data_IF_579317422362
#
_entry.id   IF_579317422362
#
_cell.length_a   1.000
_cell.length_b   1.000
_cell.length_c   1.000
_cell.angle_alpha   90.00
_cell.angle_beta   90.00
_cell.angle_gamma   90.00
#
_symmetry.space_group_name_H-M   'P 1'
#
loop_
_entity.id
_entity.type
_entity.pdbx_description
1 polymer ?
#
# COMPACT_ATOMS: atom_id res chain seq x y z
N UNK A 1 14.78 -19.23 30.84
CA UNK A 1 13.18 -19.14 30.43
C UNK A 1 12.95 -19.50 29.13
N UNK A 2 12.76 -20.90 28.69
CA UNK A 2 11.94 -20.50 27.25
C UNK A 2 10.33 -20.06 27.19
N UNK A 3 10.40 -19.52 26.04
CA UNK A 3 9.25 -18.92 25.45
C UNK A 3 8.85 -19.62 24.02
N UNK A 4 7.75 -20.34 24.03
CA UNK A 4 6.97 -20.93 22.63
C UNK A 4 5.79 -19.72 21.92
N UNK A 5 6.57 -19.75 20.96
CA UNK A 5 5.53 -18.55 19.72
C UNK A 5 4.06 -19.14 19.45
N UNK A 6 2.72 -19.06 19.34
CA UNK A 6 2.12 -19.75 18.34
C UNK A 6 1.90 -19.00 17.54
N UNK A 7 1.62 -19.20 16.15
CA UNK A 7 1.22 -18.52 15.16
C UNK A 7 -0.23 -19.02 14.35
N UNK A 8 -1.04 -18.55 13.44
CA UNK A 8 -2.19 -19.07 12.80
C UNK A 8 -1.59 -19.16 11.34
N UNK A 9 -1.90 -19.88 10.49
CA UNK A 9 -2.29 -20.18 9.20
C UNK A 9 -2.28 -18.64 8.19
N UNK A 10 -2.78 -17.85 9.15
CA UNK A 10 -2.84 -16.63 8.38
C UNK A 10 -1.34 -15.91 8.63
N UNK A 11 -0.13 -16.24 9.53
CA UNK A 11 0.52 -15.29 10.13
C UNK A 11 0.73 -14.70 11.28
N UNK A 12 -0.50 -14.36 11.85
CA UNK A 12 -0.66 -13.24 12.98
C UNK A 12 -0.52 -14.09 14.42
N UNK A 13 0.56 -14.05 15.14
CA UNK A 13 0.34 -14.46 16.45
C UNK A 13 -0.71 -14.61 17.30
N UNK A 14 -0.75 -16.31 17.52
CA UNK A 14 -1.67 -16.22 18.59
C UNK A 14 -1.63 -16.56 19.63
N UNK A 15 -0.57 -16.41 20.08
CA UNK A 15 -0.54 -16.67 21.26
C UNK A 15 0.97 -16.87 21.71
N UNK A 16 1.98 -16.78 23.33
CA UNK A 16 2.61 -16.94 23.85
C UNK A 16 2.81 -17.85 25.29
N UNK A 17 3.41 -19.19 25.02
CA UNK A 17 3.84 -19.78 26.13
C UNK A 17 4.83 -19.88 26.71
N UNK A 18 5.14 -19.17 28.34
CA UNK A 18 6.39 -18.75 28.78
C UNK A 18 6.47 -19.95 30.08
N UNK A 19 7.53 -20.35 30.64
CA UNK A 19 7.93 -21.79 31.25
C UNK A 19 8.36 -20.73 32.32
N UNK A 20 7.77 -20.75 33.60
CA UNK A 20 8.36 -20.31 34.56
C UNK A 20 9.21 -21.46 35.32
N UNK A 21 10.36 -21.38 35.60
CA UNK A 21 11.32 -22.16 36.34
C UNK A 21 10.52 -23.27 37.98
N UNK A 22 9.28 -22.88 37.88
CA UNK A 22 8.33 -23.21 39.17
C UNK A 22 6.85 -23.72 38.36
N UNK A 23 6.84 -24.78 37.78
CA UNK A 23 6.27 -26.27 37.25
C UNK A 23 4.66 -25.20 36.87
N UNK A 24 4.72 -23.74 36.20
CA UNK A 24 3.25 -23.42 35.71
C UNK A 24 3.87 -22.43 34.50
N UNK A 25 3.00 -23.00 33.41
CA UNK A 25 3.25 -22.20 32.07
C UNK A 25 2.01 -21.04 32.62
N UNK A 26 2.68 -19.80 31.75
CA UNK A 26 2.28 -18.47 31.72
C UNK A 26 1.48 -18.46 30.25
N UNK A 27 0.44 -18.63 29.55
CA UNK A 27 -0.45 -18.50 28.75
C UNK A 27 -1.06 -17.07 28.64
N UNK A 28 0.05 -16.38 27.06
CA UNK A 28 -0.75 -15.40 26.47
C UNK A 28 -1.43 -15.33 25.07
N UNK A 29 -2.82 -14.61 24.80
CA UNK A 29 -3.59 -15.36 23.57
C UNK A 29 -4.00 -14.04 23.30
N UNK A 30 -4.38 -13.53 21.63
CA UNK A 30 -4.40 -13.19 20.93
C UNK A 30 -5.80 -13.74 20.13
N UNK A 31 -6.62 -12.74 19.75
CA UNK A 31 -7.77 -12.58 19.00
C UNK A 31 -8.04 -11.35 18.18
N UNK A 32 -8.27 -11.60 16.95
CA UNK A 32 -8.30 -11.11 15.46
C UNK A 32 -10.06 -10.56 14.99
N UNK A 33 -10.15 -9.74 14.55
CA UNK A 33 -10.97 -9.44 13.69
C UNK A 33 -10.34 -10.17 12.50
N UNK A 34 -11.30 -9.64 11.26
CA UNK A 34 -11.49 -10.29 9.80
C UNK A 34 -10.26 -8.99 9.14
N UNK A 35 -9.91 -7.90 9.64
CA UNK A 35 -8.96 -7.67 9.26
C UNK A 35 -7.51 -7.21 9.75
N UNK A 36 -7.64 -8.59 10.72
CA UNK A 36 -6.33 -8.88 11.62
C UNK A 36 -6.08 -8.04 12.44
N UNK A 37 -7.02 -6.59 12.89
CA UNK A 37 -6.51 -6.29 13.81
C UNK A 37 -6.99 -7.12 15.64
N UNK A 38 -6.61 -6.66 16.81
CA UNK A 38 -6.24 -7.50 17.63
C UNK A 38 -7.72 -6.62 18.61
N UNK A 39 -8.96 -7.62 18.51
CA UNK A 39 -9.78 -6.79 19.31
C UNK A 39 -9.99 -7.61 20.92
N UNK A 40 -8.94 -9.05 20.91
CA UNK A 40 -8.69 -9.31 22.44
C UNK A 40 -7.48 -9.98 22.94
N UNK A 41 -6.99 -9.98 24.47
CA UNK A 41 -5.84 -10.17 24.69
C UNK A 41 -6.51 -10.82 25.88
N UNK A 42 -6.05 -12.29 26.43
CA UNK A 42 -5.77 -12.41 27.58
C UNK A 42 -4.94 -13.46 28.30
N UNK A 43 -4.62 -12.99 29.12
CA UNK A 43 -3.52 -13.69 30.06
C UNK A 43 -4.14 -14.92 31.30
N UNK A 44 -3.70 -16.17 31.13
CA UNK A 44 -3.49 -16.45 32.33
C UNK A 44 -2.53 -18.40 32.88
N UNK A 45 -2.40 -19.10 33.35
CA UNK A 45 -1.80 -19.95 33.15
C UNK A 45 -2.95 -21.52 32.64
N UNK A 46 -2.22 -22.39 32.50
CA UNK A 46 -2.49 -23.33 32.26
C UNK A 46 -3.73 -23.76 33.44
N UNK A 47 -3.93 -23.55 34.15
CA UNK A 47 -5.06 -23.80 35.10
C UNK A 47 -5.91 -23.03 35.19
N UNK A 48 -5.93 -21.98 35.16
CA UNK A 48 -6.88 -20.48 35.25
C UNK A 48 -6.54 -19.46 34.55
N UNK A 49 -7.63 -18.85 34.31
CA UNK A 49 -7.63 -17.44 33.62
C UNK A 49 -7.48 -16.46 34.35
N UNK A 50 -6.47 -15.37 34.36
CA UNK A 50 -6.39 -14.31 34.83
C UNK A 50 -6.75 -13.25 34.79
N UNK A 51 -7.40 -13.02 33.64
CA UNK A 51 -7.77 -11.85 32.73
C UNK A 51 -7.49 -11.62 31.80
N UNK A 52 -8.01 -10.20 31.35
CA UNK A 52 -7.55 -9.84 29.85
C UNK A 52 -7.81 -8.43 29.44
N UNK A 53 -7.99 -8.14 28.18
CA UNK A 53 -8.09 -6.71 27.69
C UNK A 53 -8.46 -6.63 26.32
N UNK A 54 -10.18 -6.33 26.46
CA UNK A 54 -10.98 -6.15 25.24
C UNK A 54 -10.38 -4.54 23.89
N UNK A 55 -10.02 -4.93 22.92
CA UNK A 55 -10.06 -3.25 22.66
C UNK A 55 -10.90 -3.50 21.72
N UNK A 56 -11.88 -2.06 21.46
CA UNK A 56 -12.91 -1.43 20.46
C UNK A 56 -11.66 -0.21 20.15
N UNK A 57 -12.94 0.51 19.06
CA UNK A 57 -11.85 1.87 18.27
C UNK A 57 -12.01 3.33 19.83
N UNK A 58 -10.99 3.43 20.16
CA UNK A 58 -10.34 4.40 21.11
C UNK A 58 -11.09 3.86 22.51
N UNK A 59 -11.06 2.68 22.80
CA UNK A 59 -11.73 1.96 24.52
C UNK A 59 -11.08 1.11 24.52
N UNK A 60 -10.29 0.99 25.47
CA UNK A 60 -10.06 -0.45 26.13
C UNK A 60 -10.56 -1.01 27.38
N UNK A 61 -10.82 -1.98 27.49
CA UNK A 61 -11.65 -2.83 28.78
C UNK A 61 -10.68 -3.95 29.49
N UNK A 62 -10.13 -3.49 30.54
CA UNK A 62 -9.46 -4.77 31.41
C UNK A 62 -10.29 -5.12 32.29
N UNK A 63 -9.55 -6.69 32.52
CA UNK A 63 -10.26 -7.32 33.99
C UNK A 63 -9.17 -8.12 34.58
N UNK A 64 -8.90 -8.29 35.25
CA UNK A 64 -8.12 -8.83 36.17
C UNK A 64 -8.61 -9.75 37.23
N UNK A 65 -8.42 -10.94 37.23
CA UNK A 65 -9.06 -11.52 38.36
C UNK A 65 -7.38 -12.52 39.25
N UNK A 66 -8.45 -12.60 40.26
CA UNK A 66 -7.19 -13.18 41.72
C UNK A 66 -8.27 -14.35 42.04
N UNK A 67 -8.15 -15.35 41.99
CA UNK A 67 -9.00 -16.69 42.20
C UNK A 67 -10.14 -16.86 41.34
N UNK A 68 -11.59 -16.51 42.57
CA UNK A 68 -12.97 -16.50 41.42
C UNK A 68 -13.26 -15.51 41.65
N UNK A 69 -12.55 -14.27 42.11
CA UNK A 69 -13.44 -12.86 42.23
C UNK A 69 -12.31 -11.77 41.39
N UNK A 70 -13.13 -10.91 40.33
CA UNK A 70 -12.50 -10.20 40.02
C UNK A 70 -11.96 -8.75 41.28
N UNK A 71 -10.13 -9.33 40.49
CA UNK A 71 -9.66 -8.19 41.53
C UNK A 71 -9.69 -6.83 41.11
N UNK A 72 -9.61 -6.53 39.71
CA UNK A 72 -9.64 -5.23 39.23
C UNK A 72 -10.49 -5.47 37.63
N UNK A 73 -11.22 -3.97 37.58
CA UNK A 73 -11.78 -3.89 36.29
C UNK A 73 -11.38 -2.29 35.98
N UNK A 74 -11.15 -2.06 34.90
CA UNK A 74 -11.37 -0.30 34.79
C UNK A 74 -11.00 -0.47 33.18
N UNK A 75 -12.04 0.62 32.77
CA UNK A 75 -11.81 1.02 31.08
C UNK A 75 -11.13 2.47 30.40
N UNK A 76 -10.26 2.26 29.72
CA UNK A 76 -9.38 3.56 29.49
C UNK A 76 -10.15 3.94 27.79
N UNK A 77 -9.98 5.11 27.94
CA UNK A 77 -10.62 6.18 26.86
C UNK A 77 -9.20 6.41 26.36
N UNK A 78 -8.72 6.46 25.42
CA UNK A 78 -7.56 6.61 24.20
C UNK A 78 -8.29 7.56 23.51
N UNK A 79 -7.03 8.72 23.32
CA UNK A 79 -7.17 9.98 22.62
C UNK A 79 -5.63 10.00 22.11
N UNK A 80 -6.00 11.27 21.45
CA UNK A 80 -4.36 11.52 20.34
C UNK A 80 -3.39 12.02 22.17
N UNK A 81 -3.91 12.52 22.60
CA UNK A 81 -2.82 13.47 23.74
C UNK A 81 -3.38 13.13 25.14
N UNK A 82 -4.74 12.68 25.73
CA UNK A 82 -4.23 11.76 26.79
C UNK A 82 -5.60 10.72 26.77
N UNK A 83 -4.85 10.13 27.71
CA UNK A 83 -5.91 8.94 28.20
C UNK A 83 -7.24 9.39 29.12
N UNK A 84 -8.17 8.42 29.76
CA UNK A 84 -9.18 8.24 30.90
C UNK A 84 -8.69 7.23 31.00
N UNK A 85 -8.37 6.38 32.51
CA UNK A 85 -8.55 5.44 32.80
C UNK A 85 -9.80 6.11 33.93
N UNK A 86 -10.64 4.96 33.99
CA UNK A 86 -11.35 4.76 34.74
C UNK A 86 -12.18 3.20 35.86
N UNK A 87 -11.66 3.60 36.71
CA UNK A 87 -12.33 2.13 37.88
C UNK A 87 -13.44 1.74 37.82
N UNK A 88 -13.78 0.47 37.48
CA UNK A 88 -15.65 0.00 37.86
C UNK A 88 -15.23 -0.87 38.87
N UNK A 89 -14.41 -1.23 39.24
CA UNK A 89 -13.91 -2.32 41.13
C UNK A 89 -12.50 -2.35 41.11
N UNK A 90 -12.27 -2.43 42.10
CA UNK A 90 -10.57 -3.13 42.50
C UNK A 90 -9.64 -1.59 42.16
N UNK A 91 -10.21 -0.92 42.42
CA UNK A 91 -9.95 1.01 42.21
C UNK A 91 -8.05 1.22 43.47
N UNK A 92 -7.42 1.33 43.40
CA UNK A 92 -6.36 1.04 44.37
C UNK A 92 -6.59 2.57 45.07
N UNK A 93 -6.17 2.28 46.74
CA UNK A 93 -6.22 3.07 47.53
C UNK A 93 -5.61 5.05 47.00
N UNK A 94 -6.12 5.99 47.53
CA UNK A 94 -5.75 7.21 46.81
C UNK A 94 -5.76 7.57 45.53
N UNK A 95 -6.51 6.57 44.70
CA UNK A 95 -6.53 7.27 43.32
C UNK A 95 -7.91 7.35 42.76
N UNK A 96 -8.26 8.64 41.92
CA UNK A 96 -9.64 8.99 41.85
C UNK A 96 -9.95 8.18 40.89
N UNK A 97 -11.59 7.98 40.71
CA UNK A 97 -12.23 7.25 40.25
C UNK A 97 -12.13 7.34 37.95
N UNK A 98 -11.89 8.42 38.01
CA UNK A 98 -11.32 9.36 36.92
C UNK A 98 -10.29 9.90 37.03
N UNK A 99 -9.27 9.28 36.11
CA UNK A 99 -7.95 9.21 36.08
C UNK A 99 -6.89 9.46 34.87
N UNK A 100 -6.75 11.15 34.55
CA UNK A 100 -6.42 11.79 33.64
C UNK A 100 -4.86 10.93 33.43
N UNK A 101 -4.11 10.83 31.98
CA UNK A 101 -3.08 10.38 32.20
C UNK A 101 -2.68 11.59 30.63
N UNK A 102 -2.24 12.44 30.69
CA UNK A 102 -1.80 13.27 29.61
C UNK A 102 -0.02 12.54 29.04
N UNK A 103 -0.30 13.02 27.54
CA UNK A 103 0.82 11.63 27.07
C UNK A 103 1.90 12.90 26.34
N UNK A 104 3.14 13.06 26.99
CA UNK A 104 4.16 13.55 25.95
C UNK A 104 4.88 12.96 25.46
N UNK A 105 5.05 13.27 23.77
CA UNK A 105 5.76 12.68 23.11
C UNK A 105 6.72 13.07 22.65
N UNK A 106 7.52 11.99 21.87
CA UNK A 106 9.37 12.63 21.26
C UNK A 106 8.74 12.65 20.02
N UNK A 107 9.54 13.23 18.33
CA UNK A 107 9.26 12.91 17.11
C UNK A 107 8.54 11.78 16.92
N UNK A 108 9.17 10.66 17.12
CA UNK A 108 8.46 8.87 16.66
C UNK A 108 7.66 8.99 17.44
N UNK A 109 6.91 9.92 17.91
CA UNK A 109 5.35 9.49 19.03
C UNK A 109 5.76 8.59 20.14
N UNK A 110 6.91 8.69 20.23
CA UNK A 110 6.99 7.83 21.53
C UNK A 110 6.43 8.35 23.09
N UNK A 111 6.17 7.73 23.47
CA UNK A 111 5.31 8.14 25.48
C UNK A 111 6.56 8.69 25.93
N UNK A 112 7.17 9.74 26.65
CA UNK A 112 8.55 10.30 26.62
C UNK A 112 7.96 10.48 28.56
N UNK A 113 6.99 10.87 28.47
CA UNK A 113 6.31 10.86 30.01
C UNK A 113 5.01 11.34 29.79
N UNK A 114 4.43 10.82 31.37
CA UNK A 114 3.02 10.94 31.34
C UNK A 114 2.88 12.00 32.94
N UNK A 115 1.85 12.82 32.61
CA UNK A 115 1.37 13.78 33.84
C UNK A 115 0.01 13.38 33.74
N UNK A 116 -0.60 13.93 35.14
CA UNK A 116 -1.92 13.76 35.76
C UNK A 116 -2.54 14.49 35.73
N UNK A 117 -4.18 14.68 35.74
CA UNK A 117 -4.78 16.01 35.87
C UNK A 117 -4.53 17.00 36.49
N UNK A 118 -3.61 17.29 37.37
CA UNK A 118 -3.36 18.50 37.93
C UNK A 118 -1.47 18.83 37.39
N UNK A 119 -1.37 18.00 36.46
CA UNK A 119 -0.17 18.54 35.34
C UNK A 119 1.35 17.86 36.15
N UNK A 120 1.05 17.22 37.51
CA UNK A 120 2.25 16.36 37.79
C UNK A 120 2.36 15.21 37.22
N UNK A 121 3.80 14.85 37.55
CA UNK A 121 4.74 14.18 36.69
C UNK A 121 4.33 12.23 36.88
N UNK A 122 3.72 12.00 36.47
CA UNK A 122 3.54 10.66 36.34
C UNK A 122 4.63 9.49 36.10
N UNK A 123 5.07 9.06 35.02
CA UNK A 123 6.65 8.68 34.43
C UNK A 123 7.34 9.44 33.76
N UNK A 124 8.22 8.68 33.58
CA UNK A 124 9.39 9.59 32.56
C UNK A 124 10.05 8.04 32.18
N UNK A 125 9.80 8.26 30.39
CA UNK A 125 10.39 7.05 29.89
C UNK A 125 11.27 7.57 28.95
N UNK A 126 12.98 6.95 28.72
CA UNK A 126 13.66 7.15 27.33
C UNK A 126 13.84 5.64 26.48
N UNK A 127 14.20 5.50 25.22
CA UNK A 127 14.05 4.76 24.57
C UNK A 127 15.36 4.83 24.25
N UNK A 128 16.12 3.54 23.63
CA UNK A 128 16.57 3.13 22.26
C UNK A 128 16.18 3.25 21.50
N UNK A 129 17.12 3.25 20.30
CA UNK A 129 16.94 3.09 18.90
C UNK A 129 15.75 2.79 18.35
N UNK A 130 15.57 0.96 18.67
CA UNK A 130 14.71 0.23 18.45
C UNK A 130 13.80 0.03 19.37
N UNK A 131 13.42 0.89 20.50
CA UNK A 131 12.08 0.63 21.35
C UNK A 131 12.20 0.03 22.46
N UNK A 132 13.42 -0.50 22.70
CA UNK A 132 13.51 -1.10 23.98
C UNK A 132 13.91 0.28 25.35
N UNK A 133 13.68 -0.53 26.38
CA UNK A 133 13.74 1.01 27.57
C UNK A 133 14.75 0.88 28.13
N UNK A 134 15.62 2.26 27.82
CA UNK A 134 16.46 3.10 28.44
C UNK A 134 16.38 3.41 30.07
N UNK A 135 15.86 3.79 29.78
CA UNK A 135 15.14 4.34 31.16
C UNK A 135 13.98 4.32 31.38
N UNK A 136 13.37 4.58 32.63
CA UNK A 136 12.41 4.08 33.21
C UNK A 136 12.20 4.81 34.63
N UNK A 137 11.15 5.89 35.06
CA UNK A 137 10.77 6.53 36.09
C UNK A 137 9.63 6.73 36.64
N UNK A 138 9.65 6.04 37.69
CA UNK A 138 7.91 5.92 37.55
C UNK A 138 7.34 6.88 39.28
N UNK A 139 6.48 7.54 39.71
CA UNK A 139 6.05 8.30 41.19
C UNK A 139 5.73 6.93 42.07
N UNK A 140 5.40 5.99 41.14
CA UNK A 140 4.79 4.91 42.28
C UNK A 140 4.71 3.83 41.42
N UNK A 141 4.96 2.64 42.33
CA UNK A 141 4.66 1.17 41.80
C UNK A 141 3.49 0.89 40.89
N UNK A 142 1.88 1.73 41.72
CA UNK A 142 0.98 1.33 41.36
C UNK A 142 0.54 2.35 39.72
N UNK A 143 1.23 3.19 39.47
CA UNK A 143 1.42 4.55 38.58
C UNK A 143 1.68 3.80 37.72
N UNK A 144 3.10 2.80 37.55
CA UNK A 144 3.67 1.77 36.40
C UNK A 144 2.63 0.81 35.81
N UNK A 145 2.23 0.34 36.73
CA UNK A 145 1.00 -1.04 36.12
C UNK A 145 0.30 -0.58 34.91
N UNK A 146 -0.20 1.24 34.63
CA UNK A 146 -1.37 1.57 33.86
C UNK A 146 -0.42 2.19 32.96
N UNK A 147 0.41 2.65 32.45
CA UNK A 147 1.53 2.45 31.53
C UNK A 147 1.46 1.56 30.20
N UNK A 148 0.24 1.91 29.01
CA UNK A 148 -0.09 0.72 28.17
C UNK A 148 0.97 1.39 27.26
N UNK A 149 0.93 2.57 26.24
CA UNK A 149 1.32 3.15 25.12
C UNK A 149 2.97 3.78 25.74
N UNK A 150 3.71 3.02 24.90
CA UNK A 150 5.15 3.06 25.17
C UNK A 150 6.14 3.55 23.81
N UNK A 151 6.93 3.12 23.40
CA UNK A 151 7.46 3.43 22.24
C UNK A 151 6.62 3.70 21.07
N UNK A 152 6.91 4.49 20.23
CA UNK A 152 6.16 5.06 18.66
C UNK A 152 4.41 4.95 18.69
N UNK A 153 4.53 5.55 20.41
CA UNK A 153 2.88 5.35 20.58
C UNK A 153 2.51 3.76 20.59
N UNK A 154 3.08 2.78 20.66
CA UNK A 154 2.50 1.11 20.25
C UNK A 154 2.46 0.90 21.90
N UNK A 155 1.36 -0.03 22.25
CA UNK A 155 1.20 -1.36 23.14
C UNK A 155 2.44 -1.80 23.37
N UNK A 156 3.00 -2.20 24.71
CA UNK A 156 4.06 -2.74 24.86
C UNK A 156 3.48 -4.47 25.99
N UNK A 157 2.82 -5.29 25.09
CA UNK A 157 2.23 -6.32 26.09
C UNK A 157 3.58 -6.80 26.74
N UNK A 158 2.62 -7.78 27.91
CA UNK A 158 3.49 -8.57 29.21
C UNK A 158 5.00 -9.39 28.66
N UNK A 159 4.40 -9.62 27.34
CA UNK A 159 5.76 -10.65 26.76
C UNK A 159 6.74 -9.57 26.33
N UNK A 160 6.81 -8.30 26.64
CA UNK A 160 7.79 -7.13 26.08
C UNK A 160 7.57 -6.99 24.66
N UNK A 161 7.16 -7.87 23.98
CA UNK A 161 6.64 -7.24 22.28
C UNK A 161 5.94 -5.71 22.36
N UNK A 162 5.98 -5.39 21.22
CA UNK A 162 5.73 -4.27 20.97
C UNK A 162 4.42 -4.66 19.70
N UNK A 163 3.01 -4.04 19.96
CA UNK A 163 2.26 -4.20 19.06
C UNK A 163 1.76 -3.33 17.92
N UNK A 164 1.84 -3.66 17.03
CA UNK A 164 1.85 -2.61 15.82
C UNK A 164 0.08 -2.33 15.00
N UNK A 165 0.19 -3.62 15.14
CA UNK A 165 -1.61 -3.81 14.18
C UNK A 165 -1.52 -5.20 13.64
N UNK A 166 -0.75 -5.14 12.91
CA UNK A 166 -0.44 -6.26 11.51
C UNK A 166 0.71 -7.49 12.31
N UNK A 167 1.73 -6.54 12.96
CA UNK A 167 3.04 -6.99 13.22
C UNK A 167 3.40 -6.85 14.53
N UNK A 168 4.18 -8.15 15.16
CA UNK A 168 4.62 -7.29 16.76
C UNK A 168 5.79 -7.40 16.09
N UNK A 169 6.72 -6.15 17.12
CA UNK A 169 8.54 -6.35 16.82
C UNK A 169 8.62 -6.68 18.46
N UNK A 170 10.18 -6.81 18.19
CA UNK A 170 10.82 -7.53 19.12
C UNK A 170 11.81 -6.55 19.58
N UNK A 171 11.42 -5.41 20.41
CA UNK A 171 12.54 -4.25 20.73
C UNK A 171 14.51 -4.97 20.88
N UNK A 172 14.23 -5.83 21.77
CA UNK A 172 16.14 -6.65 21.93
C UNK A 172 16.49 -7.76 20.86
N UNK A 173 15.32 -7.69 19.70
CA UNK A 173 16.04 -8.36 18.22
C UNK A 173 16.20 -7.68 17.16
N UNK A 174 15.43 -5.80 17.25
CA UNK A 174 15.83 -4.65 16.26
C UNK A 174 14.91 -5.17 15.07
N UNK A 175 13.74 -5.71 15.33
CA UNK A 175 12.94 -6.78 14.06
C UNK A 175 11.28 -7.21 14.19
N UNK A 176 10.98 -7.25 13.06
CA UNK A 176 9.57 -7.89 13.18
C UNK A 176 9.82 -9.40 13.71
N UNK A 177 8.72 -9.57 14.25
CA UNK A 177 8.61 -10.86 15.02
C UNK A 177 8.05 -11.99 13.96
N UNK A 178 7.44 -11.17 12.92
CA UNK A 178 6.56 -12.09 11.58
C UNK A 178 6.71 -11.10 10.25
N UNK A 179 6.69 -12.01 9.29
CA UNK A 179 7.27 -11.55 7.81
C UNK A 179 6.30 -9.95 7.50
N UNK A 180 6.44 -8.93 6.63
CA UNK A 180 5.67 -7.85 6.62
C UNK A 180 4.77 -8.58 5.62
N UNK A 181 3.43 -8.47 5.78
CA UNK A 181 1.98 -8.67 4.68
C UNK A 181 2.48 -8.00 3.49
N UNK A 182 2.47 -7.33 3.46
CA UNK A 182 2.69 -6.31 2.07
C UNK A 182 4.05 -7.51 1.18
N UNK A 183 4.45 -8.23 1.87
CA UNK A 183 5.43 -8.91 0.85
C UNK A 183 6.69 -7.94 1.05
N UNK A 184 7.88 -8.43 -0.20
CA UNK A 184 8.91 -7.11 -0.14
C UNK A 184 9.26 -5.97 -1.07
N UNK A 185 7.85 -5.29 -0.58
CA UNK A 185 7.53 -4.19 -1.19
C UNK A 185 8.30 -2.85 0.17
N UNK A 186 8.12 -2.97 1.45
CA UNK A 186 10.21 -2.53 1.67
C UNK A 186 11.53 -3.06 1.72
N UNK A 187 11.05 -3.91 0.84
CA UNK A 187 12.62 -4.67 0.50
C UNK A 187 12.29 -6.19 0.66
N UNK A 188 13.68 -6.81 0.24
CA UNK A 188 13.45 -8.20 0.16
C UNK A 188 13.55 -8.80 1.57
N UNK A 189 14.09 -8.02 2.42
CA UNK A 189 13.83 -8.45 4.05
C UNK A 189 12.62 -8.24 4.92
N UNK A 190 11.58 -8.99 4.60
CA UNK A 190 10.52 -8.88 5.27
C UNK A 190 10.48 -9.05 6.61
N UNK A 191 11.65 -9.21 7.28
CA UNK A 191 11.89 -8.81 9.03
C UNK A 191 12.57 -7.35 9.31
N UNK A 192 12.63 -6.76 8.33
CA UNK A 192 13.19 -5.39 8.77
C UNK A 192 12.51 -4.40 9.26
N UNK A 193 12.43 -3.92 10.55
CA UNK A 193 12.00 -2.95 11.27
C UNK A 193 12.19 -1.72 10.53
N UNK A 194 11.47 -1.04 10.25
CA UNK A 194 11.60 0.67 9.28
C UNK A 194 12.84 1.17 8.91
N UNK A 195 12.88 -0.16 8.03
CA UNK A 195 14.49 -0.25 7.13
C UNK A 195 15.79 0.20 7.83
N UNK A 196 15.69 -0.30 8.88
CA UNK A 196 17.28 -0.37 10.21
C UNK A 196 17.31 1.09 10.43
N UNK A 197 16.32 2.45 10.09
CA UNK A 197 16.37 3.42 10.90
C UNK A 197 15.45 3.94 11.54
N UNK A 198 15.37 3.59 12.64
CA UNK A 198 14.11 3.56 13.70
C UNK A 198 14.23 5.34 14.28
N UNK A 199 15.24 5.55 14.06
CA UNK A 199 15.37 7.40 14.21
C UNK A 199 14.62 8.28 13.70
N UNK A 200 14.75 7.93 12.17
CA UNK A 200 14.01 9.13 11.93
C UNK A 200 12.68 8.76 10.91
N UNK A 201 12.42 7.17 11.22
CA UNK A 201 10.94 5.96 10.63
C UNK A 201 10.44 5.88 11.18
N UNK A 202 8.99 5.64 11.15
CA UNK A 202 8.08 5.50 12.15
C UNK A 202 6.77 4.23 11.57
N UNK A 203 7.17 3.04 11.63
CA UNK A 203 5.85 2.30 11.20
C UNK A 203 4.10 2.41 12.04
N UNK A 204 3.37 2.72 11.55
CA UNK A 204 2.34 2.95 12.24
C UNK A 204 1.29 2.26 11.89
N UNK A 205 1.24 0.67 11.42
CA UNK A 205 0.61 0.01 11.50
C UNK A 205 1.06 -1.80 11.51
N UNK A 206 2.61 -1.32 11.16
CA UNK A 206 2.88 -3.09 11.32
C UNK A 206 2.83 -3.59 9.62
N UNK A 207 2.80 -2.38 8.68
CA UNK A 207 3.04 -2.55 7.27
C UNK A 207 3.43 -0.96 6.61
N UNK A 208 4.54 -0.56 6.74
CA UNK A 208 4.65 0.80 6.66
C UNK A 208 4.16 0.83 4.90
N UNK A 209 3.53 1.94 4.77
CA UNK A 209 3.22 2.50 3.42
C UNK A 209 3.52 4.33 4.02
N UNK A 210 4.82 4.75 3.79
CA UNK A 210 5.48 5.85 3.29
C UNK A 210 5.12 7.61 4.26
N UNK A 211 4.05 7.47 4.86
CA UNK A 211 3.84 8.64 5.65
C UNK A 211 4.29 9.34 6.17
N UNK A 212 4.94 10.61 5.80
CA UNK A 212 5.75 11.37 6.01
C UNK A 212 7.35 11.13 5.77
N UNK A 213 7.33 10.26 5.02
CA UNK A 213 9.00 10.09 4.23
C UNK A 213 9.67 11.20 3.71
N UNK A 214 10.83 10.95 3.79
CA UNK A 214 12.08 12.06 3.21
C UNK A 214 11.28 11.93 1.67
N UNK A 215 10.71 10.91 0.86
CA UNK A 215 10.31 11.25 -0.53
C UNK A 215 8.30 12.47 -0.40
N UNK A 216 7.91 12.29 0.21
CA UNK A 216 6.89 13.04 0.71
C UNK A 216 6.70 14.49 1.04
N UNK A 217 8.42 14.58 2.26
CA UNK A 217 8.80 15.93 2.61
C UNK A 217 8.97 16.90 0.93
N UNK A 218 9.76 15.65 0.35
CA UNK A 218 10.48 16.11 -0.71
C UNK A 218 9.53 16.84 -2.10
N UNK A 219 8.50 16.07 -2.20
CA UNK A 219 7.61 16.38 -2.85
C UNK A 219 6.45 17.58 -2.53
N UNK A 220 6.46 17.86 -1.42
CA UNK A 220 6.07 18.37 -0.43
C UNK A 220 6.48 19.75 -0.45
N UNK A 221 8.02 20.20 -0.38
CA UNK A 221 9.14 21.17 -0.36
C UNK A 221 8.66 21.62 -2.02
N UNK A 222 8.61 20.78 -3.23
CA UNK A 222 8.86 21.67 -4.74
C UNK A 222 7.21 22.05 -5.01
N UNK A 223 6.08 22.08 -3.96
CA UNK A 223 4.78 23.00 -3.90
C UNK A 223 4.21 21.94 -5.07
N UNK A 224 4.59 21.15 -5.79
CA UNK A 224 3.56 20.59 -6.90
C UNK A 224 1.97 20.05 -6.01
N UNK A 225 1.93 19.41 -5.09
CA UNK A 225 0.92 18.69 -4.98
C UNK A 225 0.71 18.65 -3.13
N UNK A 226 -0.15 18.68 -2.58
CA UNK A 226 -0.45 18.20 -1.70
C UNK A 226 -1.15 16.93 -0.99
N UNK A 227 -0.26 15.81 0.05
CA UNK A 227 -0.67 14.36 0.20
C UNK A 227 -2.00 14.50 1.28
N UNK A 228 -3.42 13.94 0.67
CA UNK A 228 -4.02 14.55 1.68
C UNK A 228 -4.93 13.29 2.35
N UNK A 229 -4.33 11.77 1.78
CA UNK A 229 -4.38 10.45 2.07
C UNK A 229 -3.55 9.62 1.65
N UNK A 230 -3.23 8.60 2.58
CA UNK A 230 -2.16 7.22 2.40
C UNK A 230 -2.79 6.14 3.18
N UNK A 231 -2.77 5.16 2.14
CA UNK A 231 -3.06 3.84 1.65
C UNK A 231 -4.82 3.69 2.50
N UNK A 232 -5.35 2.66 1.98
CA UNK A 232 -6.69 2.15 1.74
C UNK A 232 -7.44 2.80 3.10
N UNK A 233 -7.30 3.23 3.74
CA UNK A 233 -7.74 3.23 5.49
C UNK A 233 -7.98 4.96 5.71
N UNK A 234 -6.86 5.58 5.23
CA UNK A 234 -7.09 6.96 5.24
C UNK A 234 -8.07 7.67 4.18
N UNK A 235 -7.96 6.56 3.08
CA UNK A 235 -8.72 7.31 1.49
C UNK A 235 -9.72 6.72 2.21
N UNK A 236 -10.37 5.86 2.75
CA UNK A 236 -11.83 5.24 3.25
C UNK A 236 -12.81 6.72 4.08
N UNK A 237 -11.86 6.85 4.81
CA UNK A 237 -12.06 8.10 6.01
C UNK A 237 -12.25 9.33 5.31
N UNK A 238 -11.55 9.83 4.15
CA UNK A 238 -11.67 10.91 3.58
C UNK A 238 -12.34 11.13 2.21
N UNK A 239 -12.38 9.98 1.37
CA UNK A 239 -12.86 9.53 0.26
C UNK A 239 -13.40 8.04 0.11
N UNK A 240 -14.40 7.92 0.69
CA UNK A 240 -14.86 6.51 0.69
C UNK A 240 -15.69 5.79 -0.73
N UNK A 241 -15.90 7.08 -1.37
CA UNK A 241 -16.60 6.27 -3.02
C UNK A 241 -15.50 6.28 -4.01
N UNK A 242 -14.07 6.60 -3.97
CA UNK A 242 -12.90 6.53 -4.40
C UNK A 242 -12.34 5.48 -3.83
N UNK A 243 -12.27 5.09 -2.31
CA UNK A 243 -11.71 3.83 -1.79
C UNK A 243 -12.21 2.39 -2.39
N UNK A 244 -13.73 2.21 -2.42
CA UNK A 244 -14.44 1.42 -3.02
C UNK A 244 -14.19 1.60 -4.92
N UNK A 245 -13.70 2.54 -5.46
CA UNK A 245 -13.83 2.34 -6.54
C UNK A 245 -12.25 1.84 -6.93
N UNK A 246 -11.52 2.66 -6.41
CA UNK A 246 -9.95 2.69 -6.39
C UNK A 246 -9.44 0.51 -6.59
N UNK A 247 -10.15 0.10 -5.53
CA UNK A 247 -10.01 -1.59 -5.09
C UNK A 247 -10.56 -2.41 -6.49
N UNK A 248 -11.65 -2.10 -6.93
CA UNK A 248 -12.64 -2.77 -8.05
C UNK A 248 -11.86 -2.27 -8.99
N UNK A 249 -11.48 -0.99 -9.72
CA UNK A 249 -10.92 -1.02 -10.49
C UNK A 249 -9.23 -1.58 -10.76
N UNK A 250 -8.44 -1.82 -9.31
CA UNK A 250 -7.25 -2.35 -9.94
C UNK A 250 -7.83 -3.71 -9.90
N UNK A 251 -8.60 -4.17 -9.43
CA UNK A 251 -8.95 -5.86 -9.90
C UNK A 251 -8.82 -6.05 -11.13
N UNK A 252 -10.11 -5.20 -11.65
CA UNK A 252 -10.51 -5.43 -13.10
C UNK A 252 -8.87 -5.06 -13.97
N UNK A 253 -8.17 -3.94 -13.72
CA UNK A 253 -6.92 -4.00 -14.77
C UNK A 253 -6.31 -5.17 -14.31
N UNK A 254 -5.95 -5.88 -13.66
CA UNK A 254 -5.07 -7.28 -13.27
C UNK A 254 -5.44 -8.40 -14.32
N UNK A 255 -6.93 -8.29 -14.32
CA UNK A 255 -7.90 -8.68 -15.25
C UNK A 255 -7.58 -8.96 -16.60
N UNK A 256 -7.82 -7.45 -17.15
CA UNK A 256 -7.87 -7.17 -18.32
C UNK A 256 -6.27 -7.67 -18.76
N UNK A 257 -4.80 -6.87 -17.81
CA UNK A 257 -3.85 -7.45 -18.57
C UNK A 257 -3.25 -9.05 -18.25
N UNK A 258 -4.03 -9.90 -17.14
CA UNK A 258 -4.13 -11.07 -17.10
C UNK A 258 -4.47 -11.86 -18.22
N UNK A 259 -5.68 -11.30 -18.96
CA UNK A 259 -5.71 -11.98 -20.41
C UNK A 259 -5.31 -11.57 -21.30
N UNK A 260 -4.52 -10.27 -21.70
CA UNK A 260 -3.61 -9.92 -22.74
C UNK A 260 -2.87 -10.88 -22.53
N UNK A 261 -2.09 -11.03 -21.82
CA UNK A 261 -0.66 -11.78 -21.59
C UNK A 261 -0.95 -13.05 -21.84
N UNK A 262 -2.76 -14.13 -21.53
CA UNK A 262 -2.98 -15.24 -21.97
C UNK A 262 -3.21 -15.37 -23.66
N UNK A 263 -3.36 -14.55 -24.31
CA UNK A 263 -3.79 -14.13 -25.43
C UNK A 263 -3.10 -14.27 -26.15
N UNK A 264 -1.66 -13.49 -25.90
CA UNK A 264 -0.39 -13.40 -26.02
C UNK A 264 0.63 -14.59 -25.83
N UNK A 265 0.09 -15.76 -24.92
CA UNK A 265 0.84 -17.08 -25.02
C UNK A 265 0.28 -18.11 -25.31
N UNK A 266 -1.25 -18.07 -25.50
CA UNK A 266 -1.50 -19.46 -26.01
C UNK A 266 -0.89 -19.44 -27.48
N UNK A 267 -0.79 -18.42 -28.36
CA UNK A 267 -0.02 -18.58 -29.89
C UNK A 267 1.05 -19.37 -29.61
N UNK A 268 1.98 -19.51 -28.20
CA UNK A 268 3.37 -20.07 -28.66
C UNK A 268 3.20 -21.63 -28.57
N UNK A 269 2.27 -22.35 -28.87
CA UNK A 269 2.58 -23.78 -28.65
C UNK A 269 1.53 -24.38 -30.15
N UNK A 270 0.63 -24.00 -30.97
CA UNK A 270 -0.12 -24.58 -31.98
C UNK A 270 0.12 -23.69 -32.91
N UNK A 271 0.32 -22.53 -32.93
CA UNK A 271 0.36 -21.53 -34.43
C UNK A 271 1.40 -20.84 -34.32
N UNK A 272 2.94 -21.33 -34.83
CA UNK A 272 3.89 -20.18 -35.74
C UNK A 272 3.43 -19.62 -36.80
N UNK A 273 3.67 -18.55 -37.09
CA UNK A 273 3.94 -18.07 -38.38
C UNK A 273 2.09 -17.36 -38.62
N UNK A 274 1.65 -17.66 -39.79
CA UNK A 274 0.89 -16.73 -40.48
C UNK A 274 -0.63 -17.60 -39.73
N UNK A 275 -0.72 -18.61 -38.56
CA UNK A 275 -1.47 -18.96 -37.64
C UNK A 275 -1.80 -17.96 -36.65
N UNK A 276 -0.60 -17.08 -36.27
CA UNK A 276 -0.57 -16.27 -34.95
C UNK A 276 -1.37 -14.93 -35.65
N UNK A 277 -0.97 -14.72 -36.91
CA UNK A 277 -1.70 -13.38 -37.73
C UNK A 277 -2.86 -13.54 -37.96
N UNK A 278 -3.33 -14.56 -37.79
CA UNK A 278 -5.14 -15.10 -38.31
C UNK A 278 -5.75 -14.88 -36.84
N UNK A 279 -5.11 -14.95 -35.66
CA UNK A 279 -5.77 -14.92 -34.37
C UNK A 279 -6.13 -13.25 -34.21
N UNK A 280 -6.78 -12.91 -33.07
CA UNK A 280 -7.53 -11.60 -32.99
C UNK A 280 -6.23 -10.88 -32.08
N UNK A 281 -5.62 -11.21 -31.30
CA UNK A 281 -3.85 -11.13 -31.09
C UNK A 281 -3.01 -11.12 -31.65
N UNK A 282 -2.66 -12.04 -33.31
CA UNK A 282 -2.01 -11.40 -34.02
C UNK A 282 -2.69 -10.20 -34.45
N UNK A 283 -4.13 -9.60 -35.32
CA UNK A 283 -4.60 -8.48 -35.90
C UNK A 283 -4.18 -7.77 -35.08
N UNK A 284 -4.34 -7.63 -33.93
CA UNK A 284 -4.29 -6.29 -32.89
C UNK A 284 -2.83 -5.70 -32.73
N UNK A 285 -1.56 -6.97 -33.13
CA UNK A 285 -0.25 -6.14 -33.03
C UNK A 285 -0.13 -5.78 -34.40
N UNK A 286 -0.63 -6.06 -35.31
CA UNK A 286 -0.29 -5.99 -36.91
C UNK A 286 -0.97 -4.58 -36.98
N UNK A 287 -2.04 -4.25 -36.42
CA UNK A 287 -2.49 -3.26 -36.60
C UNK A 287 -1.73 -1.86 -35.63
N UNK A 288 -1.29 -2.67 -34.34
CA UNK A 288 -0.68 -1.58 -33.56
C UNK A 288 1.00 -1.30 -34.51
N UNK A 289 1.37 -2.22 -35.12
CA UNK A 289 2.85 -2.01 -35.80
C UNK A 289 2.88 -1.27 -36.96
N UNK A 290 1.30 -0.82 -37.47
CA UNK A 290 0.92 0.01 -38.72
C UNK A 290 0.69 -1.03 -39.82
N UNK A 291 0.64 -2.54 -39.34
CA UNK A 291 -0.37 -3.57 -40.96
C UNK A 291 0.98 -3.78 -41.85
N UNK A 292 0.93 -5.13 -42.23
CA UNK A 292 1.60 -5.68 -43.20
C UNK A 292 3.30 -6.22 -43.01
N UNK A 293 3.45 -6.00 -41.91
CA UNK A 293 4.67 -6.67 -41.37
C UNK A 293 4.78 -8.38 -41.75
N UNK A 294 6.15 -8.84 -42.01
CA UNK A 294 6.40 -9.82 -41.80
C UNK A 294 6.12 -10.97 -40.55
N UNK A 295 5.63 -12.13 -40.72
CA UNK A 295 5.26 -12.80 -39.69
C UNK A 295 5.95 -13.28 -38.69
N UNK A 296 7.52 -13.16 -38.99
CA UNK A 296 8.40 -13.11 -37.85
C UNK A 296 8.63 -12.22 -37.19
N UNK A 297 8.14 -11.00 -37.75
CA UNK A 297 8.26 -9.42 -36.47
C UNK A 297 6.98 -9.30 -36.17
N UNK A 298 5.89 -10.12 -36.11
CA UNK A 298 4.71 -10.21 -35.29
C UNK A 298 5.12 -10.84 -34.22
N UNK A 299 5.58 -11.84 -34.01
CA UNK A 299 5.97 -12.47 -33.12
C UNK A 299 7.07 -12.35 -32.33
N UNK A 300 8.07 -11.35 -32.46
CA UNK A 300 8.84 -10.93 -32.05
C UNK A 300 7.92 -9.84 -30.79
N UNK A 301 7.41 -8.79 -31.73
CA UNK A 301 6.05 -8.12 -31.07
C UNK A 301 5.64 -9.01 -30.06
N UNK A 302 4.56 -10.05 -30.23
CA UNK A 302 4.29 -10.47 -29.30
C UNK A 302 4.84 -11.01 -28.19
N UNK A 303 5.99 -11.54 -28.09
CA UNK A 303 7.22 -11.83 -27.07
C UNK A 303 7.25 -10.44 -26.47
N UNK A 304 7.50 -9.33 -27.20
CA UNK A 304 7.97 -8.39 -25.86
C UNK A 304 6.54 -7.73 -25.56
N UNK A 305 5.42 -7.35 -26.25
CA UNK A 305 4.19 -7.31 -25.15
C UNK A 305 3.67 -7.83 -24.56
N UNK A 306 3.81 -9.52 -24.95
CA UNK A 306 3.41 -10.13 -23.48
C UNK A 306 4.34 -10.11 -22.10
N UNK A 307 5.51 -9.65 -22.78
CA UNK A 307 6.89 -9.84 -21.21
C UNK A 307 6.23 -8.45 -20.63
N UNK A 308 6.55 -7.26 -21.15
CA UNK A 308 5.93 -5.57 -20.48
C UNK A 308 4.36 -6.22 -19.67
N UNK A 309 3.54 -6.37 -20.66
CA UNK A 309 2.05 -6.61 -19.91
C UNK A 309 2.03 -7.94 -18.37
N UNK A 310 2.93 -8.99 -18.72
CA UNK A 310 3.00 -9.57 -17.32
C UNK A 310 3.46 -9.09 -16.40
N UNK A 311 4.80 -7.91 -16.67
CA UNK A 311 5.25 -7.09 -15.52
C UNK A 311 4.75 -6.01 -15.00
N UNK A 312 3.49 -5.80 -16.08
CA UNK A 312 2.32 -4.76 -15.38
C UNK A 312 1.31 -5.58 -15.10
N UNK A 313 0.56 -6.61 -15.13
CA UNK A 313 0.18 -7.61 -14.62
C UNK A 313 0.71 -7.48 -13.13
N UNK A 314 1.74 -8.47 -12.80
CA UNK A 314 1.96 -8.53 -11.69
C UNK A 314 2.58 -7.40 -10.71
N UNK A 315 2.89 -6.23 -11.51
CA UNK A 315 2.57 -4.63 -10.74
C UNK A 315 1.30 -4.61 -9.94
N UNK A 316 0.26 -5.05 -10.92
CA UNK A 316 -1.09 -4.60 -10.50
C UNK A 316 -1.72 -5.51 -9.40
N UNK A 317 -1.18 -6.85 -9.50
CA UNK A 317 -1.48 -7.83 -7.91
C UNK A 317 -0.58 -7.50 -6.94
N UNK A 318 0.98 -6.79 -7.03
CA UNK A 318 1.93 -6.73 -5.86
C UNK A 318 0.32 -5.24 -5.24
N UNK A 319 -0.34 -4.14 -5.92
CA UNK A 319 -0.92 -3.37 -5.73
C UNK A 319 -2.04 -3.34 -4.75
N UNK A 320 -2.43 -4.40 -5.61
CA UNK A 320 -4.11 -5.60 -4.87
C UNK A 320 -3.81 -6.11 -3.89
N UNK A 321 -2.39 -6.63 -3.20
CA UNK A 321 -2.31 -7.46 -2.43
C UNK A 321 -1.41 -6.58 -1.03
N UNK A 322 -1.38 -5.08 -1.88
CA UNK A 322 -1.09 -4.53 -0.50
C UNK A 322 -2.25 -4.06 0.00
N UNK A 323 -3.42 -4.25 -0.58
CA UNK A 323 -4.58 -3.86 0.20
C UNK A 323 -4.46 -2.85 0.24
N UNK A 324 -4.32 -1.77 -0.76
CA UNK A 324 -4.46 -0.21 -1.18
C UNK A 324 -3.48 0.55 -0.58
N UNK A 325 -2.55 -0.53 0.33
CA UNK A 325 -1.43 1.11 0.99
C UNK A 325 -0.33 1.12 -0.08
N UNK A 326 -0.95 0.75 -1.04
CA UNK A 326 0.24 1.75 -2.33
C UNK A 326 -0.63 2.64 -3.01
N UNK A 327 -1.51 3.30 -2.19
CA UNK A 327 -2.38 4.53 -3.17
C UNK A 327 -1.75 6.01 -2.19
N UNK A 328 -1.76 7.44 -2.84
CA UNK A 328 -1.44 8.09 -1.98
C UNK A 328 -3.01 9.35 -2.86
N UNK A 329 -3.43 10.17 -2.07
CA UNK A 329 -4.57 10.78 -2.81
C UNK A 329 -4.00 12.00 -2.39
N UNK A 330 -3.35 13.05 -3.68
CA UNK A 330 -2.97 14.18 -3.50
C UNK A 330 -4.00 15.47 -4.04
N UNK A 331 -4.04 16.47 -3.94
CA UNK A 331 -4.68 17.37 -4.36
C UNK A 331 -3.77 18.59 -4.94
N UNK A 332 -3.45 19.20 -6.28
CA UNK A 332 -2.78 20.24 -6.68
C UNK A 332 -3.03 21.86 -6.00
N UNK A 333 -1.65 22.14 -5.44
CA UNK A 333 -1.09 22.98 -4.98
C UNK A 333 -1.22 24.28 -6.29
N UNK A 334 -1.37 23.76 -7.84
CA UNK A 334 -1.03 24.13 -8.85
C UNK A 334 -1.72 23.76 -9.95
N UNK A 335 -2.47 24.19 -10.99
CA UNK A 335 -3.46 23.32 -11.76
C UNK A 335 -2.83 22.79 -12.49
N UNK A 336 -3.12 21.35 -12.21
CA UNK A 336 -2.13 20.44 -13.13
C UNK A 336 -3.32 19.56 -13.39
N UNK A 337 -3.55 18.72 -14.68
CA UNK A 337 -4.33 17.82 -15.59
C UNK A 337 -4.01 16.48 -15.47
N UNK A 338 -3.00 15.90 -14.06
CA UNK A 338 -2.71 14.51 -14.10
C UNK A 338 -4.26 13.88 -12.71
N UNK A 339 -4.49 12.51 -14.00
CA UNK A 339 -5.15 12.04 -13.10
C UNK A 339 -5.15 11.52 -12.16
N UNK A 340 -4.05 10.33 -12.15
CA UNK A 340 -3.24 9.76 -11.55
C UNK A 340 -1.77 10.23 -12.04
N UNK A 341 -0.92 9.43 -10.93
CA UNK A 341 1.04 9.18 -11.46
C UNK A 341 1.43 8.50 -10.91
N UNK A 342 2.26 8.02 -11.33
CA UNK A 342 3.46 7.51 -10.44
C UNK A 342 4.92 8.41 -10.29
N UNK A 343 5.69 7.89 -9.70
CA UNK A 343 7.07 8.91 -9.49
C UNK A 343 7.85 7.25 -9.06
N UNK A 344 8.76 7.57 -10.44
CA UNK A 344 9.37 5.95 -10.66
C UNK A 344 10.56 6.04 -9.71
N UNK A 345 10.58 7.03 -8.75
CA UNK A 345 12.06 7.18 -7.75
C UNK A 345 10.98 6.69 -6.15
N UNK A 346 10.42 7.30 -6.21
CA UNK A 346 8.92 6.67 -4.71
C UNK A 346 9.93 5.04 -4.58
N UNK A 347 10.42 5.41 -3.21
CA UNK A 347 10.82 3.99 -2.72
C UNK A 347 9.73 3.42 -2.36
N UNK A 348 8.63 3.64 -2.49
CA UNK A 348 7.39 3.12 -1.88
C UNK A 348 6.15 2.20 -3.15
N UNK A 349 6.89 2.88 -4.32
CA UNK A 349 6.26 2.61 -5.74
C UNK A 349 4.58 3.03 -5.74
N UNK A 350 4.22 4.05 -4.93
CA UNK A 350 3.02 4.43 -4.58
C UNK A 350 2.34 5.05 -6.49
N UNK A 351 1.02 4.97 -6.28
CA UNK A 351 0.09 5.46 -7.45
C UNK A 351 -0.67 6.66 -6.76
N UNK A 352 -0.46 7.85 -7.08
CA UNK A 352 -0.72 8.83 -6.80
C UNK A 352 -1.94 9.08 -7.54
N UNK A 353 -2.60 9.52 -7.06
CA UNK A 353 -4.19 9.77 -7.25
C UNK A 353 -5.03 11.16 -7.16
N UNK A 354 -5.27 12.01 -8.08
CA UNK A 354 -5.69 13.49 -7.92
C UNK A 354 -7.27 13.20 -7.29
N UNK A 355 -7.40 14.16 -6.09
CA UNK A 355 -9.02 13.67 -5.52
C UNK A 355 -9.75 14.32 -6.81
N UNK A 356 -9.11 15.21 -7.92
CA UNK A 356 -10.08 15.97 -8.58
C UNK A 356 -10.89 14.85 -9.32
N UNK A 357 -9.95 13.82 -9.49
CA UNK A 357 -10.34 12.29 -10.39
C UNK A 357 -11.48 11.62 -10.19
N UNK A 358 -11.97 11.37 -8.49
CA UNK A 358 -12.63 10.94 -7.78
C UNK A 358 -13.73 10.26 -8.69
N UNK A 359 -14.76 11.02 -9.59
CA UNK A 359 -15.61 11.05 -10.06
C UNK A 359 -15.64 10.43 -11.94
N UNK A 360 -14.62 10.57 -11.89
CA UNK A 360 -13.99 9.91 -13.32
C UNK A 360 -13.79 7.95 -12.75
N UNK A 361 -12.92 8.29 -11.79
CA UNK A 361 -12.62 6.92 -11.20
C UNK A 361 -13.66 6.33 -11.03
N UNK A 362 -15.03 6.82 -10.71
CA UNK A 362 -16.50 6.06 -10.41
C UNK A 362 -16.58 4.85 -11.56
N UNK A 363 -16.26 5.24 -12.55
CA UNK A 363 -16.88 4.57 -14.13
C UNK A 363 -15.26 3.44 -13.99
N UNK A 364 -15.47 2.00 -13.92
CA UNK A 364 -14.65 1.23 -13.70
C UNK A 364 -14.26 1.08 -15.17
N UNK A 365 -14.21 1.32 -16.24
CA UNK A 365 -13.42 1.12 -17.78
C UNK A 365 -12.12 1.87 -17.53
N UNK A 366 -12.80 3.30 -17.10
CA UNK A 366 -11.86 4.61 -17.14
C UNK A 366 -11.05 4.42 -15.93
N UNK A 367 -11.20 4.14 -14.74
CA UNK A 367 -10.64 3.81 -13.52
C UNK A 367 -9.44 2.63 -13.74
N UNK A 368 -10.08 1.27 -14.35
CA UNK A 368 -9.01 0.59 -14.43
C UNK A 368 -7.94 0.93 -15.63
N UNK A 369 -7.93 1.71 -16.56
CA UNK A 369 -7.63 2.35 -17.75
C UNK A 369 -6.50 2.79 -16.76
N UNK A 370 -6.89 4.25 -16.05
CA UNK A 370 -5.93 4.70 -15.13
C UNK A 370 -4.82 3.84 -14.85
N UNK A 371 -5.24 2.85 -14.09
CA UNK A 371 -4.42 2.38 -12.83
C UNK A 371 -3.37 1.36 -13.69
N UNK A 372 -4.44 0.65 -15.14
CA UNK A 372 -3.06 0.13 -16.00
C UNK A 372 -2.42 0.48 -16.33
N UNK A 373 -2.35 2.07 -16.86
CA UNK A 373 -1.39 3.41 -17.20
C UNK A 373 -0.55 3.61 -16.31
N UNK A 374 -0.57 3.77 -14.87
CA UNK A 374 0.24 4.10 -13.92
C UNK A 374 0.89 2.57 -13.75
N UNK A 375 0.30 1.73 -13.60
CA UNK A 375 1.41 0.31 -13.17
C UNK A 375 2.23 -0.03 -14.49
N UNK A 376 2.01 0.63 -15.61
CA UNK A 376 2.92 0.65 -16.73
C UNK A 376 4.21 0.96 -16.54
N UNK A 377 3.87 2.20 -16.04
CA UNK A 377 5.71 2.89 -15.71
C UNK A 377 6.38 2.26 -14.57
N UNK A 378 5.33 1.29 -13.32
CA UNK A 378 6.46 0.57 -12.65
C UNK A 378 7.15 -1.02 -12.82
N UNK A 379 5.97 -1.45 -13.85
CA UNK A 379 6.08 -2.89 -14.14
C UNK A 379 7.06 -2.90 -15.23
N UNK A 380 6.47 -2.55 -16.66
CA UNK A 380 7.24 -2.48 -18.00
C UNK A 380 8.59 -1.46 -18.01
N UNK A 381 8.49 -0.36 -16.89
CA UNK A 381 9.35 0.49 -17.46
C UNK A 381 8.92 1.79 -18.76
N UNK A 382 7.81 1.84 -18.84
CA UNK A 382 7.27 2.88 -19.83
C UNK A 382 7.20 4.33 -19.53
N UNK A 383 7.35 4.96 -19.99
CA UNK A 383 7.00 6.51 -20.32
C UNK A 383 6.30 7.13 -20.95
N UNK A 384 5.55 8.15 -20.96
CA UNK A 384 4.37 8.81 -21.54
C UNK A 384 5.57 9.69 -22.89
N UNK A 385 5.47 8.91 -24.13
CA UNK A 385 5.97 9.21 -24.85
C UNK A 385 5.63 9.78 -26.05
N UNK A 386 4.05 10.43 -26.07
CA UNK A 386 3.06 10.66 -26.83
C UNK A 386 1.81 11.78 -26.18
N UNK A 387 2.43 12.98 -26.72
CA UNK A 387 0.98 13.73 -26.53
C UNK A 387 0.61 14.65 -28.10
N UNK A 388 -0.65 14.19 -28.53
CA UNK A 388 -1.06 15.55 -29.44
C UNK A 388 -1.96 16.79 -28.74
N UNK A 389 -1.25 18.33 -29.01
CA UNK A 389 -1.91 19.18 -27.50
C UNK A 389 -3.41 19.73 -28.31
N UNK A 390 -3.65 20.47 -27.68
CA UNK A 390 -3.30 21.35 -26.70
C UNK A 390 -4.56 20.81 -25.16
N UNK A 391 -3.94 21.01 -24.44
CA UNK A 391 -4.72 20.75 -22.67
C UNK A 391 -5.88 21.66 -22.29
N UNK A 392 -6.58 21.55 -23.14
CA UNK A 392 -7.83 21.99 -22.24
C UNK A 392 -8.97 21.40 -21.60
N UNK A 393 -8.91 21.24 -20.40
CA UNK A 393 -9.44 20.10 -19.74
C UNK A 393 -11.32 19.98 -20.34
N UNK A 394 -11.42 18.74 -20.42
CA UNK A 394 -12.71 18.09 -19.88
C UNK A 394 -12.90 16.80 -20.62
N UNK A 395 -11.95 16.21 -21.31
CA UNK A 395 -12.74 15.24 -22.48
C UNK A 395 -11.88 14.21 -22.76
N UNK A 396 -10.44 13.68 -21.63
CA UNK A 396 -9.95 12.20 -22.02
C UNK A 396 -10.52 11.49 -21.88
N UNK A 397 -11.50 11.56 -20.62
CA UNK A 397 -12.51 10.31 -20.67
C UNK A 397 -13.42 9.72 -21.66
N UNK A 398 -13.69 10.81 -22.55
CA UNK A 398 -14.93 10.73 -23.70
C UNK A 398 -13.95 9.53 -25.07
N UNK A 399 -12.34 10.40 -24.93
CA UNK A 399 -11.63 9.61 -25.72
C UNK A 399 -11.80 8.07 -25.78
N UNK A 400 -11.60 7.69 -24.57
CA UNK A 400 -11.87 6.29 -23.65
C UNK A 400 -12.81 5.27 -24.57
N UNK A 401 -13.97 6.59 -24.67
CA UNK A 401 -15.42 6.21 -24.80
C UNK A 401 -15.87 5.45 -26.46
N UNK A 402 -14.85 6.91 -27.45
CA UNK A 402 -14.96 6.69 -28.50
C UNK A 402 -14.08 5.62 -28.82
N UNK A 403 -13.24 5.11 -28.69
CA UNK A 403 -11.94 4.18 -29.27
C UNK A 403 -13.26 2.89 -29.57
N UNK A 404 -12.98 3.34 -30.91
CA UNK A 404 -13.90 1.60 -31.31
C UNK A 404 -12.37 0.41 -31.37
N UNK A 405 -12.45 -0.22 -30.39
CA UNK A 405 -11.44 -1.44 -30.25
C UNK A 405 -10.71 -1.65 -30.71
N UNK A 406 -10.98 -1.62 -32.28
CA UNK A 406 -10.64 -2.31 -33.30
C UNK A 406 -9.08 -1.13 -33.21
N UNK A 407 -8.34 -1.08 -32.15
CA UNK A 407 -7.03 0.16 -32.15
C UNK A 407 -6.39 0.37 -33.81
N UNK A 408 -7.10 1.76 -34.00
CA UNK A 408 -6.33 2.18 -35.81
C UNK A 408 -5.46 2.73 -35.31
N UNK A 409 -4.08 2.49 -34.79
CA UNK A 409 -3.02 3.34 -34.76
C UNK A 409 -2.12 4.07 -35.62
N UNK A 410 -2.79 4.55 -37.16
CA UNK A 410 -2.78 5.28 -37.81
C UNK A 410 -3.58 7.03 -37.09
N UNK A 411 -4.83 6.87 -36.92
CA UNK A 411 -5.24 8.43 -36.76
C UNK A 411 -5.21 8.82 -35.68
N UNK A 412 -4.93 8.40 -34.47
CA UNK A 412 -4.31 9.00 -33.26
C UNK A 412 -3.58 9.58 -32.90
N UNK A 413 -2.32 9.68 -33.99
CA UNK A 413 -0.72 10.25 -33.80
C UNK A 413 -0.65 11.80 -34.33
N UNK A 414 -1.71 12.19 -35.01
CA UNK A 414 -1.34 13.19 -35.93
C UNK A 414 -0.36 14.55 -35.31
N UNK A 415 -0.32 14.59 -34.03
CA UNK A 415 0.21 15.59 -33.36
C UNK A 415 1.70 15.74 -31.91
N UNK A 416 2.42 14.15 -32.15
CA UNK A 416 3.15 13.96 -31.45
C UNK A 416 4.59 14.31 -31.58
N UNK A 417 5.06 14.72 -29.80
CA UNK A 417 6.68 15.14 -30.04
C UNK A 417 7.69 14.44 -29.31
N UNK A 418 8.36 13.89 -30.18
CA UNK A 418 8.90 13.26 -30.13
C UNK A 418 10.32 13.33 -28.76
N UNK A 419 9.95 12.39 -27.54
CA UNK A 419 11.35 12.56 -26.62
C UNK A 419 11.85 11.17 -26.59
N UNK A 420 13.41 11.20 -26.33
CA UNK A 420 14.23 10.00 -27.10
C UNK A 420 15.03 10.46 -25.86
N UNK A 421 15.91 8.97 -25.00
CA UNK A 421 17.04 9.52 -24.26
C UNK A 421 18.18 9.13 -24.59
N UNK A 422 18.87 9.77 -25.12
CA UNK A 422 20.06 9.96 -25.83
C UNK A 422 21.43 10.26 -24.42
N UNK A 423 22.47 8.93 -23.85
CA UNK A 423 22.92 9.41 -22.93
C UNK A 423 22.89 10.08 -21.68
N UNK A 424 21.78 9.79 -21.58
CA UNK A 424 20.87 10.16 -19.86
C UNK A 424 20.39 11.92 -19.84
N UNK A 425 20.60 12.39 -21.13
CA UNK A 425 19.75 13.38 -21.68
C UNK A 425 18.22 13.81 -22.51
N UNK A 426 17.69 14.10 -22.48
CA UNK A 426 16.43 14.04 -23.32
C UNK A 426 16.78 15.28 -24.45
N UNK A 427 16.65 14.72 -25.47
CA UNK A 427 17.02 15.38 -26.35
C UNK A 427 15.51 14.67 -27.14
N UNK A 428 15.34 16.07 -28.30
CA UNK A 428 14.13 16.48 -28.99
C UNK A 428 14.40 16.55 -30.46
N UNK A 429 14.58 15.52 -31.49
CA UNK A 429 14.59 15.37 -32.90
C UNK A 429 14.60 14.45 -33.37
N UNK A 430 13.78 14.10 -34.56
CA UNK A 430 14.31 14.94 -35.85
C UNK A 430 13.65 15.89 -36.39
N UNK A 431 14.12 16.74 -36.87
CA UNK A 431 13.37 17.92 -36.98
C UNK A 431 11.77 18.10 -37.57
N UNK A 432 11.27 16.74 -37.78
CA UNK A 432 9.46 17.04 -37.88
C UNK A 432 9.00 15.72 -38.31
N UNK A 433 7.58 15.35 -37.76
CA UNK A 433 7.04 14.10 -37.78
C UNK A 433 7.25 13.49 -38.73
N UNK A 434 7.15 13.87 -40.12
CA UNK A 434 7.49 13.19 -40.94
C UNK A 434 9.27 12.40 -41.51
N UNK A 435 9.94 12.94 -40.55
CA UNK A 435 11.38 11.90 -40.31
C UNK A 435 11.44 11.14 -39.03
N UNK A 436 10.48 11.92 -37.72
CA UNK A 436 10.44 10.46 -36.49
C UNK A 436 9.47 9.07 -37.09
N UNK A 437 8.50 9.98 -38.12
CA UNK A 437 7.56 9.00 -38.35
C UNK A 437 8.73 7.90 -39.58
N UNK A 438 9.27 8.92 -40.27
CA UNK A 438 10.44 7.57 -40.97
C UNK A 438 11.31 6.61 -40.53
N UNK A 439 11.97 7.44 -39.63
CA UNK A 439 12.82 6.22 -38.20
C UNK A 439 12.03 5.14 -37.60
N UNK A 440 10.61 5.38 -36.92
CA UNK A 440 10.10 4.34 -36.84
C UNK A 440 9.47 3.65 -37.73
N UNK A 441 9.16 3.86 -38.88
CA UNK A 441 8.57 2.74 -40.08
C UNK A 441 9.69 2.36 -40.60
N UNK A 442 10.63 2.67 -40.97
CA UNK A 442 12.11 2.38 -41.08
C UNK A 442 12.60 1.06 -40.85
N UNK A 443 12.30 0.88 -38.96
CA UNK A 443 12.96 -0.32 -38.70
C UNK A 443 11.39 -1.04 -37.38
N UNK A 444 11.34 -1.84 -37.57
CA UNK A 444 10.62 -2.51 -37.21
C UNK A 444 11.04 -2.48 -35.76
N UNK A 445 12.07 -3.42 -35.11
CA UNK A 445 12.61 -3.33 -34.37
C UNK A 445 12.42 -1.98 -33.35
N UNK A 446 13.34 -1.26 -33.78
CA UNK A 446 12.97 0.63 -33.22
C UNK A 446 11.23 0.78 -32.98
N UNK A 447 10.79 0.39 -33.52
CA UNK A 447 9.32 0.15 -33.30
C UNK A 447 8.68 -0.52 -32.30
N UNK A 448 8.81 -1.71 -32.74
CA UNK A 448 8.73 -2.47 -31.39
C UNK A 448 8.95 -2.15 -29.75
N UNK A 449 10.03 -1.82 -29.86
CA UNK A 449 10.66 -0.99 -28.82
C UNK A 449 10.15 0.31 -28.03
N UNK A 450 9.99 1.24 -29.23
CA UNK A 450 9.11 2.32 -28.61
C UNK A 450 8.01 1.91 -28.29
N UNK A 451 7.03 0.71 -28.90
CA UNK A 451 5.72 0.95 -28.64
C UNK A 451 5.25 0.00 -27.25
N UNK A 452 6.30 -0.88 -27.01
CA UNK A 452 6.58 -1.53 -25.71
C UNK A 452 7.09 -0.68 -24.37
N UNK A 453 7.51 0.59 -24.52
CA UNK A 453 8.23 1.35 -23.93
C UNK A 453 7.34 2.69 -23.57
N UNK A 454 6.20 2.53 -24.18
CA UNK A 454 4.88 3.43 -24.38
C UNK A 454 3.86 3.33 -23.26
N UNK A 455 3.32 3.66 -22.16
CA UNK A 455 2.00 3.51 -21.21
C UNK A 455 0.92 3.28 -21.60
N UNK A 456 1.07 4.40 -22.86
CA UNK A 456 -0.62 4.34 -23.37
C UNK A 456 -0.78 3.03 -24.63
N UNK A 457 0.55 2.80 -25.06
CA UNK A 457 0.22 1.80 -25.87
C UNK A 457 -0.01 0.57 -25.26
N UNK A 458 0.70 0.48 -24.32
CA UNK A 458 0.77 -0.86 -23.84
C UNK A 458 -0.31 -1.14 -23.04
N UNK A 459 -0.95 -0.11 -22.26
CA UNK A 459 -2.64 0.07 -21.95
C UNK A 459 -3.56 -0.16 -22.84
N UNK A 460 -3.49 0.67 -24.28
CA UNK A 460 -4.36 0.34 -25.16
C UNK A 460 -4.57 -1.21 -25.70
N UNK A 461 -3.19 -1.84 -26.13
CA UNK A 461 -3.34 -3.12 -26.15
C UNK A 461 -3.71 -4.07 -25.19
N UNK A 462 -3.57 -3.93 -23.86
CA UNK A 462 -4.30 -4.65 -22.50
C UNK A 462 -4.96 -4.47 -22.80
N UNK A 463 -6.29 -3.76 -23.26
CA UNK A 463 -7.62 -3.57 -23.39
C UNK A 463 -8.51 -4.19 -24.35
N UNK A 464 -7.53 -3.76 -25.87
CA UNK A 464 -7.78 -4.48 -26.60
C UNK A 464 -8.37 -6.11 -26.84
N UNK A 465 -7.05 -6.66 -26.36
CA UNK A 465 -6.81 -7.90 -25.94
C UNK A 465 -8.23 -8.47 -24.96
N UNK A 466 -7.87 -7.96 -23.75
CA UNK A 466 -8.89 -7.83 -22.35
C UNK A 466 -10.51 -7.93 -22.40
N UNK A 467 -10.64 -7.58 -23.64
CA UNK A 467 -12.59 -6.65 -24.00
C UNK A 467 -13.27 -7.80 -23.62
N UNK A 468 -13.00 -8.96 -23.86
CA UNK A 468 -13.79 -10.20 -23.56
C UNK A 468 -14.79 -10.12 -22.20
N UNK A 469 -13.87 -9.59 -20.88
CA UNK A 469 -14.37 -9.48 -19.90
C UNK A 469 -15.36 -7.98 -19.46
N UNK A 470 -15.37 -6.50 -20.19
CA UNK A 470 -15.63 -5.12 -20.07
C UNK A 470 -17.16 -5.67 -20.64
N UNK A 471 -17.68 -6.69 -21.60
CA UNK A 471 -19.38 -6.83 -22.00
C UNK A 471 -19.90 -7.18 -21.20
N UNK A 472 -19.35 -7.96 -19.66
CA UNK A 472 -20.30 -8.80 -18.50
C UNK A 472 -20.43 -7.86 -17.67
N UNK A 473 -19.56 -6.33 -17.43
CA UNK A 473 -19.37 -5.71 -16.20
C UNK A 473 -21.05 -5.36 -16.11
N UNK A 474 -21.96 -5.28 -14.38
CA UNK A 474 -23.41 -4.65 -14.54
C UNK A 474 -22.93 -3.03 -14.88
N UNK A 475 -23.99 -2.67 -15.54
CA UNK A 475 -24.10 -1.15 -16.03
C UNK A 475 -24.00 -0.73 -14.62
N UNK A 476 -23.46 0.74 -14.86
CA UNK A 476 -22.99 1.31 -13.37
C UNK A 476 -24.45 2.16 -13.18
N UNK A 477 -25.04 1.76 -12.05
CA UNK A 477 -26.20 2.46 -11.84
C UNK A 477 -25.94 3.88 -10.79
#
# INVERSE_FOLDING_TARGET
MGAAFLARSSGALAGIDRDNACESITRERHRYDSARQRVCQTSGTARAWQGGTLSLPGLQMTRHIAGRRDAERWVRLLAPAADLLRWRSGRPPGATRNHWRYRLVDHQRSSTAELDGAGCRLSREEYYPYGGTAVWAVRDVTTAHYKVLRYAGKTRDASGLQYYGLRFSAPWLMRWLNPDPAGPLDGLNLFALVRGNPATRRDADGCYSGADDEFEAHIGSAGRFAITARGLAEIRDKYPILAGALMYNLALAEKVAGHAVTQLSEASAATHGEAFAATAAGRVLDRVLGGGYAVEFLEQARVAFRDALAQTRDMLRIHREAGGEKFAIYVDVSPSHGHAEVMINDPHQRIFVNAATADHMGDPVIGAMVLLHEATHLGARSEDVWYTGEITGADDFNVARQLDWSIEVSDEFDHASFVHRVSGTWEVTPATLAAAWQAVSGDVQTRIHLLVHNADTLMAVAFALGQSHLRNLPEAS
#
